data_IF_953954871260
#
_entry.id   IF_953954871260
#
_cell.length_a   1.000
_cell.length_b   1.000
_cell.length_c   1.000
_cell.angle_alpha   90.00
_cell.angle_beta   90.00
_cell.angle_gamma   90.00
#
_symmetry.space_group_name_H-M   'P 1'
#
loop_
_entity.id
_entity.type
_entity.pdbx_description
1 polymer ?
#
# COMPACT_ATOMS: atom_id res chain seq x y z
N UNK A 1 41.85 -3.07 9.35
CA UNK A 1 41.85 -1.83 8.97
C UNK A 1 40.71 -1.21 8.88
N UNK A 2 40.18 -1.24 9.87
CA UNK A 2 39.12 0.33 10.38
C UNK A 2 37.66 0.57 9.63
N UNK A 3 36.65 -0.43 10.50
CA UNK A 3 35.29 -0.24 10.42
C UNK A 3 34.98 1.20 10.89
N UNK A 4 33.85 1.95 10.45
CA UNK A 4 33.20 3.02 10.90
C UNK A 4 32.28 2.62 11.44
N UNK A 5 31.98 2.68 12.89
CA UNK A 5 30.80 2.59 13.83
C UNK A 5 29.73 4.10 13.72
N UNK A 6 28.71 3.96 12.83
CA UNK A 6 27.83 5.21 12.95
C UNK A 6 26.88 5.04 14.11
N UNK A 7 27.26 5.70 15.35
CA UNK A 7 26.08 5.56 16.23
C UNK A 7 24.57 6.49 16.34
N UNK A 8 23.62 6.21 16.46
CA UNK A 8 22.49 6.41 16.01
C UNK A 8 22.01 6.67 17.60
N UNK A 9 22.52 6.96 18.51
CA UNK A 9 22.28 7.42 20.05
C UNK A 9 22.72 8.74 20.43
N UNK A 10 22.27 9.91 20.21
CA UNK A 10 22.50 10.99 20.31
C UNK A 10 21.75 12.24 20.20
N UNK A 11 20.40 12.97 20.18
CA UNK A 11 20.01 14.13 19.56
C UNK A 11 18.57 14.28 20.42
N UNK A 12 18.42 13.54 21.99
CA UNK A 12 17.69 14.21 22.57
C UNK A 12 18.01 15.22 24.04
N UNK A 13 18.71 16.29 23.65
CA UNK A 13 18.80 16.79 24.81
C UNK A 13 19.32 18.54 24.10
N UNK A 14 19.05 19.28 24.18
CA UNK A 14 19.33 20.55 23.55
C UNK A 14 18.67 21.58 22.94
N UNK A 15 17.39 21.54 23.41
CA UNK A 15 16.78 23.23 22.99
C UNK A 15 15.47 23.69 24.39
N UNK A 16 15.95 24.49 25.38
CA UNK A 16 16.36 25.97 25.16
C UNK A 16 15.56 26.57 25.10
N UNK A 17 14.97 27.10 26.10
CA UNK A 17 14.12 28.69 27.06
C UNK A 17 13.03 29.65 26.13
N UNK A 18 12.50 29.97 27.17
CA UNK A 18 11.39 31.37 26.22
C UNK A 18 10.32 30.79 26.25
N UNK A 19 8.89 31.64 26.89
CA UNK A 19 8.28 32.66 27.63
C UNK A 19 7.03 32.19 28.34
N UNK A 20 6.87 33.12 29.49
CA UNK A 20 5.65 33.67 30.04
C UNK A 20 4.99 34.37 29.42
N UNK A 21 3.56 34.27 29.48
CA UNK A 21 2.67 35.38 28.60
C UNK A 21 2.72 36.38 30.16
N UNK A 22 2.22 37.57 30.03
CA UNK A 22 1.70 38.64 30.50
C UNK A 22 0.71 38.98 29.79
N UNK A 23 -0.85 39.78 30.33
CA UNK A 23 -1.71 39.80 30.26
C UNK A 23 -2.43 40.36 29.34
N UNK A 24 -3.71 40.22 28.88
CA UNK A 24 -4.49 41.35 27.65
C UNK A 24 -4.76 43.24 27.88
N UNK A 25 -4.87 43.32 26.53
CA UNK A 25 -5.11 44.47 26.38
C UNK A 25 -6.18 44.95 25.11
N UNK A 26 -7.31 44.99 25.27
CA UNK A 26 -8.46 45.15 24.26
C UNK A 26 -8.88 46.43 23.85
N UNK A 27 -9.28 46.71 22.49
CA UNK A 27 -9.02 47.85 21.98
C UNK A 27 -9.86 47.78 20.59
N UNK A 28 -11.01 48.89 20.53
CA UNK A 28 -12.03 48.50 19.14
C UNK A 28 -11.81 49.38 17.73
N UNK A 29 -12.28 49.21 16.32
CA UNK A 29 -12.36 49.89 15.50
C UNK A 29 -12.83 49.59 14.28
N UNK A 30 -13.96 50.02 14.27
CA UNK A 30 -14.86 49.86 12.92
C UNK A 30 -14.56 50.61 11.00
N UNK A 31 -15.13 49.85 10.49
CA UNK A 31 -15.78 50.91 9.08
C UNK A 31 -15.11 50.22 7.84
N UNK A 32 -15.65 49.70 6.67
CA UNK A 32 -16.82 49.91 6.46
C UNK A 32 -17.19 49.17 4.56
N UNK A 33 -17.96 49.29 3.70
CA UNK A 33 -18.34 48.58 2.86
C UNK A 33 -18.25 48.62 1.35
N UNK A 34 -17.91 47.88 0.87
CA UNK A 34 -17.59 47.59 -0.36
C UNK A 34 -16.98 46.47 -1.54
N UNK A 35 -17.83 45.66 -1.99
CA UNK A 35 -17.76 45.40 -2.89
C UNK A 35 -18.47 44.67 -3.94
N UNK A 36 -19.62 44.78 -4.16
CA UNK A 36 -20.37 43.34 -4.99
C UNK A 36 -18.82 42.47 -6.20
N UNK A 37 -19.09 41.56 -5.97
CA UNK A 37 -18.44 40.27 -7.36
C UNK A 37 -19.35 39.53 -7.78
N UNK A 38 -19.92 39.44 -8.52
CA UNK A 38 -21.41 38.80 -9.13
C UNK A 38 -20.30 37.53 -9.93
N UNK A 39 -20.52 36.46 -9.80
CA UNK A 39 -20.53 34.83 -10.85
C UNK A 39 -19.71 34.18 -10.61
N UNK A 40 -20.25 33.37 -9.30
CA UNK A 40 -19.38 31.91 -9.32
C UNK A 40 -20.02 31.30 -10.44
N UNK A 41 -19.45 31.09 -11.36
CA UNK A 41 -20.13 30.10 -12.30
C UNK A 41 -20.50 28.87 -11.43
N UNK A 42 -21.52 27.84 -11.71
CA UNK A 42 -22.05 26.74 -11.38
C UNK A 42 -20.62 25.33 -12.12
N UNK A 43 -19.15 25.39 -11.78
CA UNK A 43 -18.42 24.23 -11.34
C UNK A 43 -19.08 23.35 -10.70
N UNK A 44 -19.15 21.77 -11.03
CA UNK A 44 -20.19 20.52 -10.67
C UNK A 44 -19.32 20.73 -9.17
N UNK A 45 -19.79 21.12 -8.32
CA UNK A 45 -19.19 20.36 -6.82
C UNK A 45 -19.47 19.31 -6.51
N UNK A 46 -18.35 18.47 -6.69
CA UNK A 46 -18.91 16.91 -6.75
C UNK A 46 -18.15 16.89 -5.22
N UNK A 47 -19.09 16.46 -4.55
CA UNK A 47 -18.79 16.43 -2.44
C UNK A 47 -17.25 15.19 -2.57
N UNK A 48 -17.21 15.72 -1.39
CA UNK A 48 -15.97 14.70 -1.28
C UNK A 48 -16.29 13.34 -0.93
N UNK A 49 -17.50 13.11 -0.71
CA UNK A 49 -18.08 12.13 -0.26
C UNK A 49 -18.19 11.16 -1.47
N UNK A 50 -18.95 11.86 -2.96
CA UNK A 50 -18.47 11.19 -4.35
C UNK A 50 -17.18 11.08 -5.10
N UNK A 51 -16.10 12.01 -4.53
CA UNK A 51 -15.04 11.83 -5.10
C UNK A 51 -14.06 10.51 -3.92
N UNK A 52 -14.43 10.35 -3.07
CA UNK A 52 -14.20 9.11 -1.94
C UNK A 52 -14.58 7.79 -2.54
N UNK A 53 -15.87 7.77 -3.06
CA UNK A 53 -15.89 6.74 -3.56
C UNK A 53 -15.97 6.47 -4.54
N UNK A 54 -15.63 7.21 -5.40
CA UNK A 54 -15.19 7.31 -6.55
C UNK A 54 -13.48 6.41 -6.88
N UNK A 55 -12.92 6.89 -5.76
CA UNK A 55 -11.32 6.22 -5.79
C UNK A 55 -11.29 4.97 -5.03
N UNK A 56 -12.42 5.21 -3.96
CA UNK A 56 -12.74 3.48 -3.65
C UNK A 56 -13.35 2.54 -4.42
N UNK A 57 -13.67 2.61 -5.63
CA UNK A 57 -14.60 1.93 -6.71
C UNK A 57 -13.12 1.24 -7.95
N UNK A 58 -12.32 2.77 -8.12
CA UNK A 58 -11.47 3.07 -8.96
C UNK A 58 -10.10 1.93 -8.49
N UNK A 59 -10.05 2.02 -7.37
CA UNK A 59 -8.74 1.33 -6.24
C UNK A 59 -9.32 -0.41 -7.08
N UNK A 60 -8.16 -0.95 -7.95
CA UNK A 60 -8.35 -2.63 -8.59
C UNK A 60 -7.08 -2.76 -7.59
N UNK A 61 -6.94 -3.98 -7.73
CA UNK A 61 -5.38 -4.94 -7.98
C UNK A 61 -4.90 -5.01 -9.46
N UNK A 62 -4.33 -4.35 -10.13
CA UNK A 62 -4.18 -3.81 -11.40
C UNK A 62 -2.75 -5.08 -11.51
N UNK A 63 -2.88 -5.90 -12.27
CA UNK A 63 -2.33 -7.18 -12.38
C UNK A 63 -0.99 -7.51 -13.52
N UNK A 64 -1.28 -5.88 -14.25
CA UNK A 64 -0.39 -5.91 -15.44
C UNK A 64 0.23 -4.26 -15.48
N UNK A 65 1.09 -3.62 -15.71
CA UNK A 65 1.78 -2.72 -15.79
C UNK A 65 2.54 -2.37 -16.80
N UNK A 66 2.45 -1.17 -17.59
CA UNK A 66 3.52 -0.47 -18.40
C UNK A 66 4.71 0.03 -17.53
N UNK A 67 6.00 -0.28 -18.19
CA UNK A 67 7.51 -0.55 -17.67
C UNK A 67 8.08 1.12 -17.39
N UNK A 68 6.84 2.20 -17.65
CA UNK A 68 7.97 3.59 -17.12
C UNK A 68 7.74 4.01 -15.75
N UNK A 69 8.79 4.09 -15.23
CA UNK A 69 8.60 4.63 -13.71
C UNK A 69 7.94 5.78 -13.57
N UNK A 70 7.04 5.53 -12.55
CA UNK A 70 6.46 6.78 -12.16
C UNK A 70 7.54 8.14 -11.64
N UNK A 71 7.34 9.26 -11.35
CA UNK A 71 7.89 10.59 -10.86
C UNK A 71 8.47 10.03 -9.38
N UNK A 72 9.71 10.39 -8.68
CA UNK A 72 9.94 10.07 -7.31
C UNK A 72 8.95 10.90 -6.61
N UNK A 73 8.56 12.24 -6.97
CA UNK A 73 7.58 12.90 -6.29
C UNK A 73 6.33 12.64 -6.13
N UNK A 74 5.69 12.03 -6.73
CA UNK A 74 4.44 11.48 -6.49
C UNK A 74 4.76 9.54 -5.79
N UNK A 75 5.41 9.18 -6.09
CA UNK A 75 6.42 7.76 -4.99
C UNK A 75 5.89 8.54 -3.49
N UNK A 76 7.10 9.99 -3.22
CA UNK A 76 7.12 10.58 -2.05
C UNK A 76 5.40 11.29 -1.23
N UNK A 77 4.87 11.73 -2.15
CA UNK A 77 3.54 12.30 -1.95
C UNK A 77 2.74 10.96 -1.36
N UNK A 78 2.66 10.08 -2.16
CA UNK A 78 2.07 8.65 -2.04
C UNK A 78 2.17 8.40 -0.60
N UNK A 79 3.57 7.84 -0.71
CA UNK A 79 4.31 7.62 1.25
C UNK A 79 4.05 8.87 2.19
N UNK A 80 3.64 10.09 1.66
CA UNK A 80 3.82 11.00 2.64
C UNK A 80 2.29 11.08 3.29
N UNK A 81 1.19 10.67 2.35
CA UNK A 81 0.09 10.34 2.19
C UNK A 81 -0.64 8.75 3.39
N UNK A 82 0.09 8.30 3.01
CA UNK A 82 -0.12 6.92 3.66
C UNK A 82 0.40 6.93 4.84
N UNK A 83 1.38 7.83 5.51
CA UNK A 83 1.50 7.91 6.76
C UNK A 83 0.59 9.06 7.63
N UNK A 84 -0.40 9.30 6.95
CA UNK A 84 -1.00 9.99 7.56
C UNK A 84 -2.65 8.84 8.27
N UNK A 85 -2.52 7.42 7.92
CA UNK A 85 -3.40 6.90 8.04
C UNK A 85 -3.22 6.95 9.95
N UNK A 86 -4.43 6.28 10.86
CA UNK A 86 -4.32 5.83 12.62
C UNK A 86 -4.04 5.37 12.59
N UNK A 87 -3.36 4.90 14.21
CA UNK A 87 -2.31 4.08 14.37
C UNK A 87 -3.15 3.98 15.48
N UNK A 88 -2.57 2.85 16.46
CA UNK A 88 -3.13 2.97 18.17
C UNK A 88 -2.15 3.77 18.80
N UNK A 89 -2.64 4.39 19.67
CA UNK A 89 -1.56 5.40 20.46
C UNK A 89 -0.15 6.41 19.54
N UNK A 90 -0.50 6.20 18.09
CA UNK A 90 0.00 7.50 17.29
C UNK A 90 1.26 6.70 17.04
N UNK A 91 1.57 5.27 17.61
CA UNK A 91 2.76 4.48 17.37
C UNK A 91 3.22 4.65 15.77
N UNK A 92 2.51 4.55 15.08
CA UNK A 92 3.10 4.66 13.44
C UNK A 92 4.06 3.38 13.31
N UNK A 93 3.31 2.17 13.64
CA UNK A 93 4.42 0.96 13.51
C UNK A 93 5.02 0.51 11.95
N UNK A 94 4.28 1.23 10.84
CA UNK A 94 4.85 1.12 9.61
C UNK A 94 6.47 1.30 9.36
N UNK A 95 7.22 0.43 8.81
CA UNK A 95 8.38 0.52 8.14
C UNK A 95 8.14 0.12 6.52
N UNK A 96 8.18 0.84 6.12
CA UNK A 96 7.76 0.89 4.08
C UNK A 96 9.26 0.92 3.29
N UNK A 97 9.62 -0.07 2.66
CA UNK A 97 10.98 -0.43 2.33
C UNK A 97 10.38 -0.35 0.53
N UNK A 98 10.76 0.37 -0.77
CA UNK A 98 10.71 0.89 -1.69
C UNK A 98 11.61 0.43 -2.35
N UNK A 99 11.34 -0.33 -3.27
CA UNK A 99 12.56 -0.76 -4.44
C UNK A 99 12.19 -0.58 -5.78
N UNK A 100 13.12 0.22 -6.84
CA UNK A 100 12.87 0.86 -8.33
C UNK A 100 14.07 0.35 -8.63
N UNK A 101 14.20 0.34 -10.20
CA UNK A 101 15.07 -0.23 -10.90
C UNK A 101 15.94 -1.30 -10.28
N UNK A 102 17.43 -1.02 -10.46
CA UNK A 102 17.88 -2.49 -10.52
C UNK A 102 17.69 -2.64 -8.77
N UNK A 103 17.50 -2.23 -7.78
CA UNK A 103 16.89 -2.84 -6.63
C UNK A 103 16.05 -3.81 -6.79
N UNK A 104 14.82 -3.25 -7.25
CA UNK A 104 13.55 -4.13 -8.15
C UNK A 104 13.97 -5.16 -8.87
N UNK A 105 14.84 -4.75 -9.61
CA UNK A 105 15.20 -6.26 -10.24
C UNK A 105 15.97 -7.09 -9.84
N UNK A 106 17.00 -6.84 -9.09
CA UNK A 106 18.03 -7.45 -8.40
C UNK A 106 16.93 -8.35 -7.16
N UNK A 107 15.87 -8.14 -6.66
CA UNK A 107 14.61 -8.83 -5.74
C UNK A 107 13.46 -9.27 -7.00
N UNK A 108 13.25 -8.92 -7.91
CA UNK A 108 12.13 -9.96 -8.79
C UNK A 108 12.94 -11.57 -9.38
N UNK A 109 14.30 -10.96 -9.28
CA UNK A 109 15.41 -12.63 -9.39
C UNK A 109 15.83 -13.28 -8.72
N UNK A 110 15.81 -12.53 -7.93
CA UNK A 110 16.14 -13.37 -6.40
C UNK A 110 15.44 -14.27 -5.61
N UNK A 111 13.85 -13.51 -5.77
CA UNK A 111 12.41 -14.16 -5.14
C UNK A 111 11.61 -15.49 -6.08
N UNK A 112 11.97 -15.16 -7.50
CA UNK A 112 11.56 -15.43 -8.46
C UNK A 112 12.37 -16.92 -8.57
N UNK A 113 13.80 -16.90 -8.41
CA UNK A 113 14.46 -17.90 -8.41
C UNK A 113 14.28 -18.97 -7.53
N UNK A 114 13.97 -18.97 -5.97
CA UNK A 114 13.82 -19.08 -5.09
C UNK A 114 12.51 -19.64 -4.83
N UNK A 115 11.37 -19.02 -5.80
CA UNK A 115 9.95 -19.50 -5.62
C UNK A 115 10.20 -20.81 -6.92
N UNK A 116 10.65 -20.51 -8.03
CA UNK A 116 10.95 -21.61 -8.82
C UNK A 116 11.51 -23.02 -8.55
N UNK A 117 12.32 -23.12 -7.44
CA UNK A 117 12.97 -24.14 -6.93
C UNK A 117 12.20 -24.93 -5.47
N UNK A 118 10.96 -24.09 -5.74
CA UNK A 118 9.79 -24.62 -4.30
C UNK A 118 10.02 -24.33 -3.16
N UNK A 119 10.86 -23.38 -2.72
CA UNK A 119 11.40 -22.86 -1.43
C UNK A 119 10.99 -22.02 -1.00
N UNK A 120 10.72 -21.25 0.53
CA UNK A 120 9.57 -20.10 0.59
C UNK A 120 9.84 -20.68 2.40
N UNK A 121 10.00 -19.11 2.98
CA UNK A 121 10.60 -19.14 4.69
C UNK A 121 9.75 -18.03 4.86
N UNK A 122 8.70 -17.47 4.75
CA UNK A 122 7.89 -16.38 5.07
C UNK A 122 8.11 -15.89 7.05
N UNK A 123 7.61 -14.97 7.43
CA UNK A 123 8.28 -14.84 8.73
C UNK A 123 6.43 -14.96 9.58
N UNK A 124 6.09 -14.78 8.31
CA UNK A 124 4.29 -15.44 9.48
C UNK A 124 3.95 -16.41 8.44
N UNK A 125 3.45 -17.87 9.58
CA UNK A 125 2.46 -18.98 8.68
C UNK A 125 2.29 -18.78 8.03
N UNK A 126 1.80 -19.06 6.48
CA UNK A 126 1.13 -19.22 5.56
C UNK A 126 0.31 -21.07 4.86
N UNK A 127 -0.76 -20.90 5.64
CA UNK A 127 -1.52 -22.20 5.01
C UNK A 127 -2.49 -21.90 4.52
N UNK A 128 -3.09 -21.20 3.26
CA UNK A 128 -3.88 -20.48 2.41
C UNK A 128 -5.05 -21.60 2.43
N UNK A 129 -5.28 -22.04 4.18
CA UNK A 129 -6.85 -22.47 4.18
C UNK A 129 -7.59 -22.33 4.50
N UNK A 130 -8.57 -21.64 3.56
CA UNK A 130 -10.17 -21.12 3.89
C UNK A 130 -11.15 -21.68 3.99
N UNK A 131 -12.23 -21.91 5.22
CA UNK A 131 -13.31 -22.48 5.29
C UNK A 131 -14.48 -21.60 5.00
N UNK A 132 -15.86 -22.38 4.89
CA UNK A 132 -17.02 -22.32 4.26
C UNK A 132 -17.27 -20.68 3.54
N UNK A 133 -17.58 -19.75 3.82
CA UNK A 133 -17.66 -18.51 3.18
C UNK A 133 -16.81 -18.14 2.02
N UNK A 134 -15.39 -17.57 3.16
CA UNK A 134 -14.36 -17.66 2.70
C UNK A 134 -13.56 -18.34 1.67
N UNK A 135 -13.70 -19.70 1.68
CA UNK A 135 -13.38 -20.55 0.27
C UNK A 135 -13.90 -20.10 -0.55
N UNK A 136 -15.17 -19.88 -0.55
CA UNK A 136 -16.20 -19.96 -1.53
C UNK A 136 -15.86 -18.99 -2.39
N UNK A 137 -15.44 -17.76 -1.63
CA UNK A 137 -15.23 -16.19 -2.39
C UNK A 137 -13.75 -16.35 -2.70
N UNK A 138 -12.59 -17.07 -2.35
CA UNK A 138 -10.92 -17.27 -2.86
C UNK A 138 -11.62 -17.89 -4.24
N UNK A 139 -12.26 -19.40 -4.63
CA UNK A 139 -12.51 -20.06 -5.49
C UNK A 139 -13.10 -19.21 -6.42
N UNK A 140 -14.04 -18.22 -6.11
CA UNK A 140 -14.33 -17.40 -7.39
C UNK A 140 -13.75 -16.30 -7.43
N UNK A 141 -12.75 -15.71 -6.57
CA UNK A 141 -12.15 -14.73 -7.04
C UNK A 141 -11.45 -15.17 -7.73
N UNK A 142 -10.78 -16.53 -7.65
CA UNK A 142 -9.39 -16.88 -8.81
C UNK A 142 -10.16 -17.93 -10.05
N UNK A 143 -11.29 -18.06 -10.06
CA UNK A 143 -12.27 -18.30 -11.29
C UNK A 143 -12.06 -17.32 -12.00
N UNK A 144 -12.58 -16.59 -11.56
CA UNK A 144 -12.54 -14.79 -12.40
C UNK A 144 -11.50 -14.02 -12.69
N UNK A 145 -10.12 -13.95 -12.11
CA UNK A 145 -8.88 -14.28 -12.57
C UNK A 145 -8.31 -14.83 -13.85
N UNK A 146 -8.34 -16.13 -13.87
CA UNK A 146 -7.93 -16.94 -14.66
C UNK A 146 -9.31 -16.28 -15.91
N UNK A 147 -10.17 -17.01 -16.10
CA UNK A 147 -11.15 -16.23 -17.12
C UNK A 147 -11.01 -15.10 -17.69
N UNK A 148 -10.56 -13.84 -16.63
CA UNK A 148 -9.89 -12.52 -17.36
C UNK A 148 -8.69 -12.69 -18.49
N UNK A 149 -7.83 -13.63 -17.52
CA UNK A 149 -6.64 -13.76 -18.12
C UNK A 149 -6.46 -14.69 -19.43
N UNK A 150 -7.69 -15.20 -20.08
CA UNK A 150 -8.14 -16.32 -21.09
C UNK A 150 -7.63 -17.24 -20.23
N UNK A 151 -7.35 -18.19 -19.34
CA UNK A 151 -6.67 -19.60 -19.02
C UNK A 151 -7.57 -20.02 -18.83
N UNK A 152 -7.81 -21.08 -19.64
CA UNK A 152 -8.18 -22.08 -18.57
C UNK A 152 -8.49 -23.00 -17.83
N UNK A 153 -9.50 -23.74 -16.96
CA UNK A 153 -8.68 -24.13 -15.97
C UNK A 153 -8.45 -25.64 -15.64
N UNK A 154 -8.22 -26.13 -16.67
CA UNK A 154 -7.42 -27.28 -16.98
C UNK A 154 -6.07 -26.87 -17.07
N UNK A 155 -5.74 -26.07 -17.60
CA UNK A 155 -4.41 -25.65 -18.04
C UNK A 155 -3.34 -25.10 -16.84
N UNK A 156 -3.10 -25.83 -16.15
CA UNK A 156 -2.18 -25.82 -15.06
C UNK A 156 -0.93 -25.08 -15.31
N UNK A 157 -0.21 -25.46 -16.38
CA UNK A 157 1.06 -24.60 -17.11
C UNK A 157 0.90 -22.73 -17.36
N UNK A 158 -0.39 -22.51 -17.74
CA UNK A 158 -0.57 -21.19 -18.12
C UNK A 158 -1.27 -20.55 -16.52
N UNK A 159 -1.79 -21.62 -15.42
CA UNK A 159 -1.71 -20.76 -14.14
C UNK A 159 -1.49 -20.62 -13.05
N UNK A 160 0.11 -21.61 -13.30
CA UNK A 160 1.44 -21.50 -12.48
C UNK A 160 2.31 -19.78 -13.31
N UNK A 161 2.49 -20.43 -14.26
CA UNK A 161 2.83 -19.30 -15.32
C UNK A 161 2.31 -17.69 -14.51
N UNK A 162 0.96 -17.88 -14.64
CA UNK A 162 0.78 -16.44 -14.10
C UNK A 162 0.38 -16.33 -12.67
N UNK A 163 0.73 -17.12 -11.58
CA UNK A 163 0.79 -17.05 -10.57
C UNK A 163 2.49 -16.77 -10.45
N UNK A 164 3.50 -17.07 -11.02
CA UNK A 164 4.35 -16.84 -10.94
C UNK A 164 4.78 -15.44 -11.56
N UNK A 165 3.75 -14.69 -12.00
CA UNK A 165 3.99 -13.26 -12.40
C UNK A 165 3.82 -12.62 -11.41
N UNK A 166 3.39 -12.72 -10.18
CA UNK A 166 3.45 -12.44 -8.76
C UNK A 166 5.08 -11.99 -8.16
N UNK A 167 6.52 -12.52 -8.54
CA UNK A 167 7.57 -12.56 -8.58
C UNK A 167 8.51 -11.54 -9.23
N UNK A 168 7.76 -11.76 -10.38
CA UNK A 168 8.27 -10.25 -10.90
C UNK A 168 6.68 -9.20 -10.87
N UNK A 169 6.47 -8.84 -9.61
CA UNK A 169 6.07 -7.93 -9.74
C UNK A 169 4.60 -7.17 -10.75
N UNK A 170 4.33 -8.33 -11.35
CA UNK A 170 3.10 -8.06 -12.60
C UNK A 170 3.53 -7.10 -13.56
N UNK A 171 5.31 -7.38 -13.86
CA UNK A 171 5.82 -6.54 -14.80
C UNK A 171 5.95 -4.66 -14.14
N UNK A 172 5.31 -4.61 -12.72
CA UNK A 172 5.23 -2.90 -12.11
C UNK A 172 7.04 -2.20 -11.98
N UNK A 173 7.05 -0.99 -12.26
CA UNK A 173 8.80 -0.69 -11.94
C UNK A 173 8.82 -0.42 -10.98
N UNK A 174 8.27 -0.40 -10.15
CA UNK A 174 8.16 -0.37 -8.31
C UNK A 174 7.56 -1.70 -7.89
N UNK A 175 8.02 -1.68 -6.43
CA UNK A 175 7.25 -2.21 -5.31
C UNK A 175 7.75 -1.58 -4.30
N UNK A 176 6.25 -2.08 -3.11
CA UNK A 176 6.94 -1.00 -1.30
C UNK A 176 6.37 -2.32 -0.61
N UNK A 177 7.57 -2.62 0.38
CA UNK A 177 7.79 -3.76 1.40
C UNK A 177 6.76 -3.24 2.42
N UNK A 178 5.60 -3.72 3.20
CA UNK A 178 5.05 -3.39 4.38
C UNK A 178 5.99 -4.12 5.81
N UNK A 179 6.55 -3.63 6.51
CA UNK A 179 7.41 -4.24 7.63
C UNK A 179 6.63 -4.13 8.96
N UNK A 180 6.68 -4.68 9.66
CA UNK A 180 6.46 -4.51 11.31
C UNK A 180 8.21 -4.89 11.88
N UNK A 181 8.18 -3.45 12.45
CA UNK A 181 9.31 -3.73 13.89
C UNK A 181 9.24 -4.72 14.56
N UNK A 182 10.41 -5.20 15.79
CA UNK A 182 10.75 -5.92 16.49
C UNK A 182 9.62 -5.70 17.72
N UNK A 183 8.94 -6.61 17.96
CA UNK A 183 7.89 -6.55 19.45
C UNK A 183 6.51 -6.27 19.29
N UNK A 184 6.10 -5.80 17.70
CA UNK A 184 4.75 -5.79 17.34
C UNK A 184 3.84 -6.86 17.23
N UNK A 185 2.72 -6.78 17.12
CA UNK A 185 1.97 -8.08 16.92
C UNK A 185 0.97 -7.60 16.04
N UNK A 186 -0.12 -8.47 16.41
CA UNK A 186 -1.34 -8.57 15.68
C UNK A 186 -1.93 -7.19 15.58
N UNK A 187 -2.37 -6.53 16.57
CA UNK A 187 -2.85 -4.92 16.52
C UNK A 187 -2.25 -3.97 15.43
N UNK A 188 -1.01 -4.01 15.63
CA UNK A 188 0.10 -3.44 14.78
C UNK A 188 0.01 -3.48 13.31
N UNK A 189 -0.21 -4.50 12.91
CA UNK A 189 -0.26 -5.65 12.03
C UNK A 189 -2.13 -4.55 11.32
N UNK A 190 -2.94 -4.31 12.03
CA UNK A 190 -3.69 -3.76 11.42
C UNK A 190 -3.85 -2.15 11.43
N UNK A 191 -2.95 -2.02 11.98
CA UNK A 191 -2.65 -0.46 11.47
C UNK A 191 -1.65 -0.18 10.61
N UNK A 192 -0.69 -1.38 10.05
CA UNK A 192 0.05 -1.25 9.01
C UNK A 192 -1.01 -1.51 7.45
N UNK A 193 -2.29 -2.43 8.17
CA UNK A 193 -3.13 -2.41 6.88
C UNK A 193 -3.92 -1.12 6.55
N UNK A 194 -4.06 -0.07 7.93
CA UNK A 194 -4.64 0.79 7.17
C UNK A 194 -3.69 1.66 6.34
N UNK A 195 -2.67 2.37 6.52
CA UNK A 195 -1.65 2.65 6.24
C UNK A 195 -0.97 1.82 4.68
N UNK A 196 -1.52 0.95 4.30
CA UNK A 196 -0.92 0.18 3.61
C UNK A 196 -2.59 0.43 2.33
N UNK A 197 -3.66 0.42 3.12
CA UNK A 197 -4.95 1.55 1.86
C UNK A 197 -4.90 2.47 1.72
N UNK A 198 -4.65 2.84 2.52
CA UNK A 198 -4.19 4.54 2.32
C UNK A 198 -3.35 5.25 1.26
N UNK A 199 -1.91 4.04 1.26
CA UNK A 199 -1.27 4.31 0.44
C UNK A 199 -1.65 3.63 -1.39
N UNK A 200 -2.73 2.72 -1.42
CA UNK A 200 -3.15 2.40 -2.94
C UNK A 200 -4.06 3.44 -3.18
N UNK A 201 -4.86 4.17 -1.90
CA UNK A 201 -5.73 5.49 -2.28
C UNK A 201 -5.29 6.47 -2.63
N UNK A 202 -4.26 6.77 -2.25
CA UNK A 202 -3.21 7.84 -3.00
C UNK A 202 -2.39 7.77 -4.28
N UNK A 203 -2.40 6.27 -4.53
CA UNK A 203 -1.85 6.43 -5.76
C UNK A 203 -2.82 6.06 -6.89
N UNK A 204 -3.97 5.37 -6.37
CA UNK A 204 -5.54 5.77 -7.09
C UNK A 204 -5.85 7.34 -7.50
N UNK A 205 -5.53 8.47 -6.62
CA UNK A 205 -5.93 9.69 -6.53
C UNK A 205 -5.26 10.38 -7.47
N UNK A 206 -3.68 9.84 -7.63
CA UNK A 206 -2.95 10.48 -8.60
C UNK A 206 -2.71 10.11 -9.88
N UNK A 207 -4.04 8.55 -10.28
CA UNK A 207 -3.76 8.17 -11.49
C UNK A 207 -3.19 7.26 -11.12
N UNK A 208 -2.38 6.30 -10.60
CA UNK A 208 -1.22 5.41 -10.57
C UNK A 208 -2.19 3.87 -9.58
N UNK A 209 -1.83 2.50 -10.35
CA UNK A 209 -2.19 1.78 -10.22
C UNK A 209 -1.55 0.77 -8.96
N UNK A 210 -2.13 -0.07 -8.42
CA UNK A 210 -1.43 -0.85 -6.99
C UNK A 210 -1.72 -2.77 -7.20
N UNK A 211 -0.74 -3.08 -6.82
CA UNK A 211 -1.79 -4.66 -6.57
C UNK A 211 -0.79 -4.93 -5.41
N UNK A 212 -2.01 -5.54 -3.90
CA UNK A 212 -1.18 -5.98 -2.52
C UNK A 212 -0.94 -7.56 -2.66
N UNK A 213 0.13 -7.75 -2.37
CA UNK A 213 0.49 -9.31 -2.46
C UNK A 213 1.13 -9.74 -1.20
N UNK A 214 0.38 -11.15 -0.47
CA UNK A 214 1.06 -11.46 -0.14
C UNK A 214 2.08 -12.67 -0.09
N UNK A 215 2.38 -12.88 -1.36
CA UNK A 215 2.94 -13.64 -2.44
C UNK A 215 4.45 -12.89 -2.07
N UNK A 216 4.27 -11.91 -1.78
CA UNK A 216 5.78 -10.99 -1.93
C UNK A 216 6.44 -11.29 -0.29
N UNK A 217 5.55 -11.91 0.67
CA UNK A 217 6.11 -12.01 2.05
C UNK A 217 7.05 -13.50 2.18
N UNK A 218 7.06 -14.18 1.35
CA UNK A 218 7.48 -15.89 1.33
C UNK A 218 9.09 -15.65 1.31
N UNK A 219 9.58 -14.27 0.80
CA UNK A 219 11.03 -14.57 1.57
C UNK A 219 11.74 -13.80 1.76
N UNK A 220 11.48 -13.03 3.37
CA UNK A 220 11.38 -11.67 3.11
C UNK A 220 13.32 -11.46 3.93
N UNK A 221 13.55 -12.40 4.06
CA UNK A 221 15.26 -12.46 4.22
C UNK A 221 16.00 -11.76 3.01
N UNK A 222 15.69 -11.84 1.87
CA UNK A 222 15.90 -11.48 0.81
C UNK A 222 16.19 -9.92 0.28
N UNK A 223 14.76 -9.66 0.94
CA UNK A 223 14.14 -8.23 1.12
C UNK A 223 15.02 -7.20 2.20
N UNK A 224 15.09 -8.07 3.57
CA UNK A 224 15.77 -7.26 4.41
C UNK A 224 17.10 -7.04 4.39
N UNK A 225 18.07 -8.13 3.55
CA UNK A 225 19.02 -8.08 2.83
C UNK A 225 18.93 -6.84 2.18
N UNK A 226 18.54 -6.49 1.10
CA UNK A 226 19.01 -5.49 -0.13
C UNK A 226 18.60 -4.21 0.45
N UNK A 227 17.58 -4.22 1.38
CA UNK A 227 17.34 -3.05 2.27
C UNK A 227 18.23 -2.54 3.48
N UNK A 228 19.29 -3.47 4.20
CA UNK A 228 19.43 -3.76 5.43
C UNK A 228 18.87 -3.85 6.44
N UNK A 229 17.65 -4.20 6.47
CA UNK A 229 16.60 -4.28 7.69
C UNK A 229 17.75 -5.27 8.56
N UNK A 230 16.68 -5.16 9.97
CA UNK A 230 16.86 -5.97 11.09
C UNK A 230 16.04 -7.63 10.27
N UNK A 231 17.10 -8.68 11.26
CA UNK A 231 16.11 -9.55 11.00
C UNK A 231 14.93 -10.01 11.42
N UNK A 232 14.89 -9.28 12.79
CA UNK A 232 13.52 -9.50 13.39
C UNK A 232 12.58 -8.30 12.97
N UNK A 233 12.53 -7.58 12.59
CA UNK A 233 11.77 -6.81 11.19
C UNK A 233 10.96 -8.10 10.37
N UNK A 234 9.60 -7.88 10.44
CA UNK A 234 8.71 -8.94 9.47
C UNK A 234 7.63 -8.33 8.57
N UNK A 235 7.88 -9.02 7.32
CA UNK A 235 7.60 -8.94 6.54
C UNK A 235 5.90 -9.11 6.47
N UNK A 236 4.94 -8.31 5.88
CA UNK A 236 3.37 -8.70 6.43
C UNK A 236 3.49 -8.74 4.54
N UNK A 237 3.51 -8.15 3.68
CA UNK A 237 3.07 -7.93 2.32
C UNK A 237 3.79 -7.16 1.49
N UNK A 238 3.63 -7.32 -0.02
CA UNK A 238 4.08 -6.28 -0.52
C UNK A 238 3.33 -5.56 -1.23
N UNK A 239 3.48 -4.59 -1.97
CA UNK A 239 2.36 -3.51 -3.39
C UNK A 239 3.15 -3.45 -3.90
N UNK A 240 2.98 -3.87 -5.62
CA UNK A 240 3.78 -3.49 -6.74
C UNK A 240 2.70 -2.72 -6.96
N UNK A 241 3.62 -1.49 -7.75
CA UNK A 241 2.86 -0.18 -8.55
C UNK A 241 3.22 0.60 -9.48
N UNK A 242 2.64 1.14 -10.27
CA UNK A 242 3.16 1.55 -11.41
C UNK A 242 1.66 2.45 -12.08
N UNK A 243 2.03 2.48 -13.77
CA UNK A 243 0.61 2.43 -14.14
C UNK A 243 -0.05 1.45 -14.66
N UNK A 244 -1.22 1.31 -14.80
CA UNK A 244 -2.20 0.06 -15.41
C UNK A 244 -1.93 0.16 -16.66
N UNK A 245 -1.56 -1.11 -17.27
CA UNK A 245 -1.91 -1.55 -18.45
C UNK A 245 -3.24 -1.77 -18.97
N UNK A 246 -3.59 -0.69 -19.66
CA UNK A 246 -5.00 -0.27 -19.87
C UNK A 246 -5.18 -1.55 -21.13
N UNK A 247 -4.32 -2.17 -21.99
CA UNK A 247 -4.58 -3.07 -23.03
C UNK A 247 -4.79 -4.98 -21.98
N UNK A 248 -4.10 -4.54 -20.84
CA UNK A 248 -4.51 -6.08 -20.24
C UNK A 248 -5.89 -6.09 -19.37
N UNK A 249 -6.86 -7.07 -19.99
CA UNK A 249 -7.90 -7.71 -19.86
C UNK A 249 -7.96 -7.97 -18.55
N UNK A 250 -6.89 -8.59 -18.09
CA UNK A 250 -7.09 -8.43 -16.02
C UNK A 250 -7.04 -7.46 -15.57
N UNK A 251 -6.57 -6.20 -15.93
CA UNK A 251 -7.05 -5.26 -15.09
C UNK A 251 -8.27 -4.43 -15.05
N UNK A 252 -9.31 -4.71 -16.21
CA UNK A 252 -10.88 -4.67 -16.12
C UNK A 252 -11.37 -5.69 -14.97
N UNK A 253 -10.86 -6.90 -14.00
CA UNK A 253 -11.67 -7.39 -13.30
C UNK A 253 -11.97 -6.42 -11.92
N UNK A 254 -13.62 -6.73 -11.56
CA UNK A 254 -13.96 -6.15 -10.71
C UNK A 254 -14.50 -7.23 -10.32
N UNK A 255 -14.12 -7.49 -8.84
CA UNK A 255 -15.06 -8.12 -7.90
C UNK A 255 -16.00 -7.77 -7.15
N UNK A 256 -16.94 -8.70 -6.98
CA UNK A 256 -18.26 -8.18 -6.31
C UNK A 256 -18.01 -8.05 -4.75
N UNK A 257 -18.49 -7.17 -3.80
CA UNK A 257 -18.54 -7.44 -2.10
C UNK A 257 -19.81 -7.29 -1.94
N UNK A 258 -19.68 -8.03 -0.62
CA UNK A 258 -21.03 -8.76 -0.25
C UNK A 258 -20.83 -8.00 1.39
N UNK A 259 -21.48 -6.78 1.31
CA UNK A 259 -22.01 -5.65 2.14
C UNK A 259 -22.77 -6.87 3.44
N UNK A 260 -23.64 -6.96 3.23
CA UNK A 260 -24.55 -7.27 4.40
C UNK A 260 -23.90 -8.83 4.58
N UNK A 261 -23.18 -9.30 4.19
CA UNK A 261 -22.41 -10.43 4.99
C UNK A 261 -21.28 -10.39 5.52
N UNK A 262 -21.22 -8.89 5.69
CA UNK A 262 -19.69 -8.09 6.43
C UNK A 262 -19.48 -7.38 7.20
N UNK A 263 -21.06 -6.64 7.15
CA UNK A 263 -21.44 -5.56 7.89
C UNK A 263 -22.57 -5.75 8.79
N UNK A 264 -22.54 -5.45 10.57
CA UNK A 264 -23.67 -5.85 11.48
C UNK A 264 -23.76 -4.47 11.55
N UNK A 265 -25.26 -3.96 11.35
CA UNK A 265 -25.63 -2.22 12.18
C UNK A 265 -26.84 -2.67 12.98
N UNK A 266 -26.63 -2.51 14.48
CA UNK A 266 -27.75 -2.55 15.62
C UNK A 266 -27.92 -1.17 15.92
N UNK A 267 -29.16 -0.61 15.32
CA UNK A 267 -30.23 0.18 16.02
C UNK A 267 -31.24 -0.37 16.99
N UNK A 268 -31.09 0.27 18.02
CA UNK A 268 -31.56 -0.26 19.30
C UNK A 268 -33.02 -1.80 19.03
#
# INVERSE_FOLDING_TARGET
MSAANLDWQSSADQAGAALRPGPDDEGPGRGGPGQDRPLQRPGTNRTDAAVFAELAARRISARAFLPEPLPRADIERALALACRAPSNCNTQPWLIAVACGAARNRLAAAIGAEMRAGRMKPDLPYDARYEGIHRERQFAAAAALYAAAGIARKDKAAREAQFMRNYDFFGAPHVAFFFLPPGFGTREAADLGMCAQTFMLALTAMGHASCPQTALSFHPELVRAEFGLPADCRLLFGISFGRADPSAAVNALQLPRDVAACTLIRED
#
